data_IF_003333761781
#
_entry.id   IF_003333761781
#
_cell.length_a   1.000
_cell.length_b   1.000
_cell.length_c   1.000
_cell.angle_alpha   90.00
_cell.angle_beta   90.00
_cell.angle_gamma   90.00
#
_symmetry.space_group_name_H-M   'P 1'
#
loop_
_entity.id
_entity.type
_entity.pdbx_description
1 polymer ?
#
# COMPACT_ATOMS: atom_id res chain seq x y z
N UNK A 1 -6.11 27.02 -5.91
CA UNK A 1 -6.02 25.82 -4.91
C UNK A 1 -4.56 25.53 -5.60
N UNK A 2 -3.38 25.54 -4.82
CA UNK A 2 -2.27 24.62 -5.70
C UNK A 2 -2.47 23.40 -5.10
N UNK A 3 -3.19 22.44 -5.93
CA UNK A 3 -3.00 21.11 -5.65
C UNK A 3 -1.30 20.47 -5.31
N UNK A 4 -0.99 19.65 -4.51
CA UNK A 4 0.22 18.89 -4.20
C UNK A 4 0.44 18.12 -5.51
N UNK A 5 1.64 17.78 -6.21
CA UNK A 5 1.62 16.94 -7.37
C UNK A 5 1.66 15.40 -7.07
N UNK A 6 1.53 15.68 -5.47
CA UNK A 6 1.50 13.76 -4.60
C UNK A 6 -0.01 13.57 -4.50
N UNK A 7 -0.44 14.92 -4.70
CA UNK A 7 -2.04 14.49 -3.91
C UNK A 7 -2.72 12.95 -4.46
N UNK A 8 -2.64 12.86 -5.46
CA UNK A 8 -3.30 11.41 -5.86
C UNK A 8 -2.25 9.98 -5.26
N UNK A 9 -1.17 10.59 -5.04
CA UNK A 9 -0.60 9.44 -3.85
C UNK A 9 -0.93 8.98 -2.88
N UNK A 10 -0.52 10.23 -2.15
CA UNK A 10 -2.23 10.72 -0.67
C UNK A 10 -3.70 9.72 -1.02
N UNK A 11 -4.02 10.05 -1.93
CA UNK A 11 -5.52 9.43 -2.11
C UNK A 11 -5.15 7.25 -2.65
N UNK A 12 -4.10 7.18 -2.81
CA UNK A 12 -3.79 6.06 -3.03
C UNK A 12 -3.62 5.21 -1.79
N UNK A 13 -2.66 6.03 -0.52
CA UNK A 13 -1.88 5.75 0.52
C UNK A 13 -3.46 5.63 1.44
N UNK A 14 -4.62 6.53 1.35
CA UNK A 14 -5.75 6.36 2.51
C UNK A 14 -6.11 5.67 1.70
N UNK A 15 -6.51 5.29 1.02
CA UNK A 15 -7.43 4.19 0.54
C UNK A 15 -7.31 2.76 0.51
N UNK A 16 -5.73 2.88 1.15
CA UNK A 16 -5.29 1.27 0.84
C UNK A 16 -4.47 1.00 2.34
N UNK A 17 -4.24 2.05 3.11
CA UNK A 17 -3.72 2.26 4.51
C UNK A 17 -2.01 1.90 4.27
N UNK A 18 -1.06 2.03 2.61
CA UNK A 18 0.04 1.55 2.38
C UNK A 18 1.11 2.39 3.14
N UNK A 19 1.77 1.52 4.31
CA UNK A 19 2.44 2.29 5.05
C UNK A 19 3.74 2.64 4.82
N UNK A 20 4.64 1.84 3.61
CA UNK A 20 5.50 1.81 2.71
C UNK A 20 5.50 2.95 1.49
N UNK A 21 4.12 3.17 1.16
CA UNK A 21 3.83 4.43 0.41
C UNK A 21 3.26 6.10 1.29
N UNK A 22 3.15 5.82 1.84
CA UNK A 22 3.29 6.91 3.35
C UNK A 22 4.68 7.23 3.93
N UNK A 23 5.52 6.95 3.63
CA UNK A 23 7.21 7.14 4.48
C UNK A 23 8.24 7.38 2.86
N UNK A 24 7.58 6.99 2.09
CA UNK A 24 8.08 7.21 0.21
C UNK A 24 7.53 9.01 0.05
N UNK A 25 5.96 9.05 0.76
CA UNK A 25 5.69 10.08 0.14
C UNK A 25 6.03 11.83 0.92
N UNK A 26 6.15 10.95 2.22
CA UNK A 26 6.70 12.34 3.10
C UNK A 26 8.60 12.60 2.68
N UNK A 27 9.01 11.59 2.49
CA UNK A 27 10.35 11.38 1.72
C UNK A 27 10.08 12.29 0.53
N UNK A 28 9.59 11.97 -0.29
CA UNK A 28 9.31 12.84 -2.06
C UNK A 28 8.99 14.57 -1.50
N UNK A 29 8.71 14.98 -0.78
CA UNK A 29 7.48 16.15 -0.55
C UNK A 29 8.82 17.03 0.75
N UNK A 30 9.28 16.83 1.06
CA UNK A 30 10.78 16.87 1.73
C UNK A 30 11.40 17.71 0.85
N UNK A 31 11.88 16.49 -0.22
CA UNK A 31 13.10 16.51 -1.36
C UNK A 31 12.59 17.60 -2.66
N UNK A 32 11.64 17.62 -2.33
CA UNK A 32 10.86 18.85 -3.52
C UNK A 32 10.66 20.10 -2.75
N UNK A 33 10.61 20.30 -1.85
CA UNK A 33 10.73 21.93 -1.36
C UNK A 33 11.67 22.55 -1.75
N UNK A 34 12.93 21.72 -1.73
CA UNK A 34 14.08 22.42 -2.64
C UNK A 34 14.86 21.97 -3.61
N UNK A 35 13.62 21.23 -4.16
CA UNK A 35 13.69 20.16 -5.60
C UNK A 35 15.41 19.92 -5.80
N UNK A 36 15.60 18.46 -5.00
CA UNK A 36 16.84 17.60 -4.71
C UNK A 36 16.22 17.19 -5.58
N UNK A 37 17.53 16.16 -5.82
CA UNK A 37 17.63 15.10 -7.41
C UNK A 37 16.61 13.39 -6.79
N UNK A 38 16.88 13.41 -5.58
CA UNK A 38 16.04 12.13 -4.95
C UNK A 38 14.85 12.63 -4.69
N UNK A 39 14.11 13.62 -5.36
CA UNK A 39 12.60 13.78 -5.77
C UNK A 39 12.25 12.80 -6.67
N UNK A 40 13.28 13.14 -7.73
CA UNK A 40 12.92 11.90 -8.77
C UNK A 40 13.08 10.38 -8.59
N UNK A 41 13.76 9.84 -7.41
CA UNK A 41 14.00 8.87 -7.23
C UNK A 41 12.47 8.37 -6.55
N UNK A 42 12.39 8.84 -5.51
CA UNK A 42 11.40 9.22 -4.58
C UNK A 42 9.61 8.96 -5.35
N UNK A 43 9.16 9.49 -6.86
CA UNK A 43 8.34 9.74 -7.32
C UNK A 43 8.95 8.21 -8.25
N UNK A 44 9.93 8.05 -8.40
CA UNK A 44 9.54 6.62 -9.41
C UNK A 44 9.08 5.18 -8.13
N UNK A 45 9.76 5.51 -7.12
CA UNK A 45 9.16 4.85 -6.33
C UNK A 45 7.82 4.34 -5.89
N UNK A 46 7.17 5.86 -5.69
CA UNK A 46 5.55 5.87 -5.66
C UNK A 46 5.04 4.82 -6.90
N UNK A 47 5.60 5.44 -7.69
CA UNK A 47 4.94 4.56 -9.17
C UNK A 47 5.10 3.31 -8.96
N UNK A 48 6.20 2.36 -8.58
CA UNK A 48 6.53 1.44 -8.34
C UNK A 48 5.36 0.41 -7.40
N UNK A 49 5.64 1.60 -5.97
CA UNK A 49 4.72 1.02 -5.27
C UNK A 49 3.09 0.63 -5.62
N UNK A 50 2.91 1.78 -6.07
CA UNK A 50 1.01 2.42 -6.67
C UNK A 50 0.99 1.25 -7.73
N UNK A 51 1.79 0.89 -8.69
CA UNK A 51 1.74 -0.26 -10.05
C UNK A 51 2.03 -2.12 -9.56
N UNK A 52 2.38 -1.78 -8.57
CA UNK A 52 2.52 -3.03 -7.68
C UNK A 52 1.81 -3.47 -7.05
N UNK A 53 0.69 -2.93 -6.35
CA UNK A 53 0.08 -2.81 -5.18
C UNK A 53 -1.47 -2.94 -6.34
N UNK A 54 -1.52 -2.61 -7.11
CA UNK A 54 -2.93 -2.37 -8.20
C UNK A 54 -2.72 -3.84 -8.90
N UNK A 55 -1.85 -4.43 -9.40
CA UNK A 55 -1.62 -5.52 -9.81
C UNK A 55 -1.97 -6.46 -8.63
N UNK A 56 -1.48 -6.08 -7.35
CA UNK A 56 -1.91 -7.28 -6.47
C UNK A 56 -3.39 -7.38 -6.09
N UNK A 57 -4.01 -6.19 -6.54
CA UNK A 57 -5.30 -6.48 -6.20
C UNK A 57 -5.99 -6.93 -7.53
N UNK A 58 -5.28 -7.17 -8.56
CA UNK A 58 -5.96 -8.37 -9.36
C UNK A 58 -5.36 -9.57 -9.19
N UNK A 59 -4.37 -9.79 -8.80
CA UNK A 59 -4.75 -11.26 -8.35
C UNK A 59 -3.23 -11.48 -9.47
N UNK A 60 -2.38 -10.48 -10.51
CA UNK A 60 -1.60 -10.52 -11.10
C UNK A 60 -0.45 -10.88 -10.19
N UNK A 61 0.96 -11.19 -11.10
CA UNK A 61 2.25 -11.23 -10.84
C UNK A 61 2.57 -10.30 -11.80
N UNK A 62 4.17 -9.67 -10.56
CA UNK A 62 4.48 -8.58 -10.72
C UNK A 62 5.89 -8.26 -10.74
N UNK A 63 6.43 -9.74 -9.57
CA UNK A 63 8.08 -9.81 -9.40
C UNK A 63 8.59 -9.13 -10.58
N UNK A 64 9.97 -9.17 -10.56
CA UNK A 64 10.65 -8.84 -11.68
C UNK A 64 10.70 -7.74 -12.69
N UNK A 65 9.20 -6.99 -12.81
CA UNK A 65 8.84 -6.30 -13.79
C UNK A 65 9.65 -4.96 -13.73
N UNK A 66 9.87 -4.29 -14.68
CA UNK A 66 10.73 -2.44 -15.30
C UNK A 66 9.53 -1.75 -14.56
N UNK A 67 9.97 -1.09 -14.61
CA UNK A 67 8.59 -0.04 -14.40
C UNK A 67 7.84 0.69 -15.65
N UNK A 68 8.25 0.43 -16.75
CA UNK A 68 7.59 0.62 -18.00
C UNK A 68 6.42 -0.50 -17.87
N UNK A 69 6.93 -1.74 -17.47
CA UNK A 69 5.89 -2.76 -17.81
C UNK A 69 5.03 -3.02 -16.98
N UNK A 70 5.19 -2.27 -15.28
CA UNK A 70 4.53 -2.29 -14.47
C UNK A 70 3.60 -1.02 -15.00
N UNK A 71 3.35 0.03 -15.25
CA UNK A 71 2.90 1.12 -15.61
C UNK A 71 1.71 0.56 -16.63
N UNK A 72 2.04 -0.50 -17.64
CA UNK A 72 1.37 -0.70 -18.72
C UNK A 72 0.49 -1.90 -18.09
N UNK A 73 0.98 -2.43 -17.58
CA UNK A 73 0.14 -4.07 -16.80
C UNK A 73 -0.84 -3.14 -16.18
N UNK A 74 -0.23 -2.67 -15.14
CA UNK A 74 -1.39 -1.87 -14.28
C UNK A 74 -2.62 -1.35 -14.64
N UNK A 75 -2.41 -0.27 -15.88
CA UNK A 75 -3.54 0.19 -16.56
C UNK A 75 -4.35 -0.86 -17.63
N UNK A 76 -3.52 -1.45 -17.89
CA UNK A 76 -4.37 -2.78 -19.07
C UNK A 76 -5.33 -3.41 -17.58
N UNK A 77 -4.47 -4.18 -16.40
CA UNK A 77 -5.08 -4.92 -15.35
C UNK A 77 -6.63 -3.64 -14.74
N UNK A 78 -6.72 -2.62 -15.03
CA UNK A 78 -7.22 -2.20 -14.72
C UNK A 78 -8.87 -1.88 -15.92
N UNK A 79 -8.33 -2.12 -16.58
CA UNK A 79 -8.92 -2.32 -18.12
C UNK A 79 -9.22 -1.17 -19.06
N UNK A 80 -8.16 0.05 -18.70
CA UNK A 80 -7.41 1.09 -19.70
C UNK A 80 -7.54 0.53 -21.61
N UNK A 81 -9.04 0.36 -22.00
CA UNK A 81 -8.42 -0.34 -23.39
C UNK A 81 -7.51 0.97 -24.67
N UNK A 82 -7.27 1.98 -23.94
CA UNK A 82 -6.40 2.55 -25.17
C UNK A 82 -4.80 2.12 -25.46
N UNK A 83 -4.37 1.23 -25.98
CA UNK A 83 -3.43 0.60 -25.75
C UNK A 83 -1.81 1.91 -26.11
N UNK A 84 -2.45 2.49 -27.10
CA UNK A 84 -1.81 3.82 -27.61
C UNK A 84 -1.52 4.83 -26.27
N UNK A 85 -2.56 4.99 -25.80
CA UNK A 85 -1.84 6.40 -24.59
C UNK A 85 -1.22 4.88 -23.46
N UNK A 86 -1.59 4.03 -23.36
CA UNK A 86 -0.93 3.12 -22.35
C UNK A 86 0.62 2.91 -22.74
N UNK A 87 0.62 2.87 -24.12
CA UNK A 87 2.21 2.40 -24.86
C UNK A 87 2.67 3.88 -24.14
N UNK A 88 2.47 5.11 -24.79
CA UNK A 88 3.15 6.31 -24.74
C UNK A 88 3.54 6.67 -22.99
N UNK A 89 2.58 6.20 -22.29
CA UNK A 89 3.08 6.30 -21.19
C UNK A 89 4.17 5.91 -20.23
N UNK A 90 4.08 4.42 -21.11
CA UNK A 90 4.96 3.43 -20.30
C UNK A 90 6.27 3.93 -20.98
N UNK A 91 6.59 4.07 -22.08
CA UNK A 91 7.47 5.21 -22.97
C UNK A 91 8.03 6.62 -22.65
N UNK A 92 7.63 7.15 -21.97
CA UNK A 92 7.53 8.00 -21.02
C UNK A 92 8.01 7.91 -19.73
N UNK A 93 7.54 6.76 -19.11
CA UNK A 93 8.07 6.03 -17.72
C UNK A 93 9.49 5.95 -18.07
N UNK A 94 9.83 5.04 -19.40
CA UNK A 94 10.93 4.15 -19.58
C UNK A 94 11.88 5.58 -19.42
N UNK A 95 11.38 6.42 -20.46
CA UNK A 95 12.54 7.60 -20.11
C UNK A 95 13.06 7.97 -18.80
N UNK A 96 11.94 8.22 -18.00
CA UNK A 96 12.15 8.80 -16.75
C UNK A 96 13.05 7.48 -15.90
N UNK A 97 12.70 6.32 -15.91
CA UNK A 97 13.69 5.43 -15.57
C UNK A 97 15.00 5.63 -15.92
N UNK A 98 15.08 5.97 -17.06
CA UNK A 98 16.84 6.07 -17.85
C UNK A 98 17.67 7.08 -17.44
N UNK A 99 16.45 8.61 -17.22
CA UNK A 99 16.75 9.78 -16.54
C UNK A 99 17.70 9.32 -15.38
N UNK A 100 16.73 8.87 -14.48
CA UNK A 100 17.34 8.36 -13.36
C UNK A 100 18.61 7.47 -13.69
N UNK A 101 18.74 6.47 -14.07
CA UNK A 101 19.91 6.11 -14.30
C UNK A 101 21.14 6.29 -14.61
N UNK A 102 21.00 7.52 -15.50
CA UNK A 102 21.77 8.13 -16.01
C UNK A 102 22.44 9.26 -14.84
N UNK A 103 21.68 9.86 -14.03
CA UNK A 103 21.43 10.87 -13.40
C UNK A 103 21.54 10.78 -11.85
N UNK A 104 20.84 10.03 -11.12
CA UNK A 104 20.98 9.54 -9.30
C UNK A 104 22.28 9.33 -9.02
N UNK A 105 22.47 9.20 -8.01
CA UNK A 105 23.57 9.02 -7.25
C UNK A 105 23.17 7.77 -6.79
N UNK A 106 22.32 7.11 -6.54
CA UNK A 106 21.85 5.89 -6.35
C UNK A 106 21.50 4.75 -7.36
N UNK A 107 22.00 5.12 -8.95
CA UNK A 107 22.58 4.36 -10.12
C UNK A 107 23.50 3.32 -9.22
N UNK A 108 23.29 1.67 -9.57
CA UNK A 108 24.39 0.38 -9.45
C UNK A 108 25.78 0.43 -10.34
N UNK A 109 26.69 1.41 -9.70
CA UNK A 109 28.01 0.85 -10.15
C UNK A 109 28.68 1.68 -10.91
N UNK A 110 28.53 3.23 -11.42
CA UNK A 110 28.86 3.95 -12.27
C UNK A 110 30.18 5.10 -11.26
N UNK A 111 30.74 4.92 -10.99
CA UNK A 111 32.05 6.06 -10.46
C UNK A 111 31.87 7.28 -11.00
N UNK A 112 31.83 8.63 -9.75
CA UNK A 112 32.46 9.80 -10.05
C UNK A 112 32.00 11.17 -11.17
N UNK A 113 31.39 10.54 -12.50
CA UNK A 113 31.07 11.95 -13.34
C UNK A 113 29.57 11.76 -13.83
N UNK A 114 27.99 11.32 -13.17
CA UNK A 114 27.28 11.89 -13.44
C UNK A 114 26.90 13.28 -13.41
N UNK A 115 26.24 14.01 -14.47
CA UNK A 115 25.62 15.02 -14.51
C UNK A 115 24.22 15.04 -13.99
N UNK A 116 24.04 15.93 -12.28
CA UNK A 116 22.69 16.15 -11.80
C UNK A 116 22.07 16.82 -12.14
N UNK A 117 20.74 16.22 -11.88
CA UNK A 117 19.69 16.48 -12.94
C UNK A 117 19.53 18.20 -12.68
N UNK A 118 19.09 18.81 -13.04
CA UNK A 118 18.69 20.31 -13.05
C UNK A 118 17.57 20.31 -12.70
N UNK A 119 17.52 21.74 -11.95
CA UNK A 119 15.77 22.10 -11.44
C UNK A 119 14.77 22.20 -12.42
N UNK A 120 15.03 22.50 -13.91
CA UNK A 120 13.93 22.00 -14.45
C UNK A 120 14.08 20.74 -15.30
N UNK A 121 14.82 19.83 -14.58
CA UNK A 121 14.63 18.19 -15.07
C UNK A 121 13.87 17.80 -13.77
N UNK A 122 14.07 18.05 -12.95
CA UNK A 122 13.01 17.73 -11.49
C UNK A 122 11.81 18.06 -11.71
N UNK A 123 11.48 19.49 -12.24
CA UNK A 123 10.15 19.88 -12.13
C UNK A 123 9.30 19.53 -13.51
N UNK A 124 10.00 18.77 -14.48
CA UNK A 124 9.36 18.33 -15.89
C UNK A 124 9.22 16.34 -15.46
N UNK A 125 9.85 15.59 -14.41
CA UNK A 125 9.57 15.00 -13.78
C UNK A 125 8.73 14.37 -12.73
N UNK A 126 8.31 15.92 -12.16
CA UNK A 126 7.47 16.09 -11.10
C UNK A 126 6.21 15.88 -11.76
N UNK A 127 5.86 17.08 -13.01
CA UNK A 127 4.52 17.10 -13.72
C UNK A 127 4.26 15.61 -14.58
N UNK A 128 5.13 14.97 -14.61
CA UNK A 128 5.12 13.70 -15.99
C UNK A 128 4.44 12.68 -14.57
N UNK A 129 5.12 12.48 -13.14
CA UNK A 129 4.63 11.82 -12.34
C UNK A 129 3.10 11.65 -11.56
N UNK A 130 3.10 13.37 -11.96
CA UNK A 130 1.30 13.86 -11.21
C UNK A 130 0.53 12.99 -12.34
N UNK A 131 0.67 13.20 -13.54
CA UNK A 131 -0.27 12.80 -14.54
C UNK A 131 -0.02 11.23 -14.35
N UNK A 132 1.09 10.54 -14.41
CA UNK A 132 1.10 8.99 -14.14
C UNK A 132 -0.08 8.72 -13.48
N UNK A 133 0.54 9.29 -11.66
CA UNK A 133 -0.36 8.86 -10.67
C UNK A 133 -1.54 9.72 -10.76
N UNK A 134 -2.16 10.49 -11.50
CA UNK A 134 -3.48 10.70 -11.77
C UNK A 134 -4.26 9.80 -12.54
N UNK A 135 -3.73 9.44 -13.42
CA UNK A 135 -4.39 8.45 -14.90
C UNK A 135 -4.21 6.99 -14.02
N UNK A 136 -3.47 6.30 -12.62
CA UNK A 136 -3.75 5.37 -12.77
C UNK A 136 -4.32 5.30 -11.56
N UNK A 137 -4.67 6.29 -10.85
CA UNK A 137 -5.60 6.43 -9.80
C UNK A 137 -7.56 6.91 -10.18
N UNK A 138 -7.58 7.15 -11.48
CA UNK A 138 -8.78 7.31 -12.33
C UNK A 138 -9.01 5.69 -13.12
N UNK A 139 -7.64 5.73 -13.40
CA UNK A 139 -8.41 4.43 -14.22
C UNK A 139 -8.56 3.02 -12.71
N UNK A 140 -8.16 3.01 -11.99
CA UNK A 140 -8.30 1.97 -10.24
C UNK A 140 -9.58 2.02 -10.26
N UNK A 141 -9.84 3.53 -9.67
CA UNK A 141 -11.44 4.09 -9.45
C UNK A 141 -12.41 3.39 -10.24
N UNK A 142 -12.46 3.14 -11.54
CA UNK A 142 -13.44 3.29 -12.33
C UNK A 142 -13.81 1.52 -12.90
N UNK A 143 -12.86 0.78 -12.02
CA UNK A 143 -13.72 -0.48 -12.18
C UNK A 143 -14.24 -1.70 -11.27
N UNK A 144 -14.73 -2.45 -11.60
CA UNK A 144 -15.59 -3.65 -10.64
C UNK A 144 -14.12 -3.80 -9.83
N UNK A 145 -14.72 -3.78 -8.26
CA UNK A 145 -13.99 -4.49 -7.07
C UNK A 145 -14.41 -5.73 -7.34
N UNK A 146 -13.28 -6.49 -6.90
CA UNK A 146 -13.39 -7.92 -6.58
C UNK A 146 -13.32 -8.17 -5.10
N UNK A 147 -14.73 -8.47 -4.59
CA UNK A 147 -14.80 -9.27 -2.78
C UNK A 147 -13.69 -9.57 -2.60
N UNK A 148 -13.41 -10.58 -3.18
CA UNK A 148 -12.55 -11.85 -2.85
C UNK A 148 -10.98 -11.82 -2.61
N UNK A 149 -10.62 -10.19 -3.80
CA UNK A 149 -9.11 -10.29 -3.74
C UNK A 149 -9.14 -9.00 -3.12
N UNK A 150 -9.80 -7.77 -3.11
CA UNK A 150 -9.42 -6.75 -2.64
C UNK A 150 -9.02 -6.21 -1.27
N UNK A 151 -7.82 -5.56 -1.55
CA UNK A 151 -7.46 -5.09 0.07
C UNK A 151 -7.95 -3.58 0.39
N UNK A 152 -9.03 -2.80 -0.02
CA UNK A 152 -10.01 -1.93 0.18
C UNK A 152 -10.10 -2.25 1.72
N UNK A 153 -10.32 -1.26 2.14
CA UNK A 153 -10.58 -0.98 3.53
C UNK A 153 -12.08 -0.87 3.73
N UNK A 154 -12.68 -1.41 4.63
CA UNK A 154 -14.14 -2.25 5.03
C UNK A 154 -15.16 -0.66 4.48
N UNK A 155 -15.14 0.54 5.28
CA UNK A 155 -15.45 1.41 4.73
C UNK A 155 -15.80 2.01 3.55
N UNK A 156 -14.22 2.22 2.79
CA UNK A 156 -14.07 2.34 1.32
C UNK A 156 -14.94 1.83 0.59
N UNK A 157 -15.08 0.29 0.86
CA UNK A 157 -16.00 -0.24 -0.01
C UNK A 157 -17.06 -0.21 0.26
N UNK A 158 -17.90 -0.28 1.53
CA UNK A 158 -19.22 0.11 1.62
C UNK A 158 -19.44 1.14 1.25
N UNK A 159 -18.92 2.51 1.19
CA UNK A 159 -19.27 3.50 0.32
C UNK A 159 -19.01 3.71 -0.84
N UNK A 160 -18.41 2.55 -1.96
CA UNK A 160 -17.83 2.84 -2.84
C UNK A 160 -18.95 1.46 -3.79
N UNK A 161 -19.74 0.68 -2.94
CA UNK A 161 -20.59 -0.69 -3.56
C UNK A 161 -21.84 0.15 -2.77
N UNK A 162 -21.96 1.40 -2.27
CA UNK A 162 -23.19 1.43 -1.63
C UNK A 162 -23.98 0.51 -0.63
N UNK A 163 -23.07 -0.31 0.24
CA UNK A 163 -23.31 -1.53 0.97
C UNK A 163 -24.16 -1.08 2.38
N UNK A 164 -24.69 0.05 2.31
CA UNK A 164 -24.81 0.24 3.89
C UNK A 164 -25.52 -0.18 4.55
N UNK A 165 -27.07 -0.12 3.24
CA UNK A 165 -28.07 -1.10 3.77
C UNK A 165 -27.79 -2.48 3.60
N UNK A 166 -27.15 -2.65 3.16
CA UNK A 166 -26.95 -4.49 2.88
C UNK A 166 -26.66 -4.98 3.82
N UNK A 167 -25.53 -4.17 4.66
CA UNK A 167 -24.38 -4.36 5.84
C UNK A 167 -25.31 -3.91 7.27
N UNK A 168 -26.58 -3.25 7.17
CA UNK A 168 -27.30 -2.73 8.40
C UNK A 168 -28.56 -4.41 8.12
N UNK A 169 -28.66 -4.88 7.34
CA UNK A 169 -29.73 -6.22 6.87
C UNK A 169 -28.81 -7.31 7.68
N UNK A 170 -27.12 -7.61 7.33
CA UNK A 170 -26.27 -8.42 7.69
C UNK A 170 -26.39 -8.25 9.40
N UNK A 171 -26.05 -7.77 9.81
CA UNK A 171 -25.19 -7.13 11.03
C UNK A 171 -26.86 -7.56 11.61
N UNK A 172 -27.75 -7.22 11.32
CA UNK A 172 -29.31 -7.64 12.06
C UNK A 172 -29.57 -8.81 12.07
N UNK A 173 -29.35 -9.36 10.50
CA UNK A 173 -29.58 -10.98 10.54
C UNK A 173 -28.67 -11.86 11.45
N UNK A 174 -27.30 -11.43 11.39
CA UNK A 174 -26.26 -12.43 12.06
C UNK A 174 -26.46 -12.58 13.49
N UNK A 175 -26.63 -13.78 13.52
CA UNK A 175 -26.43 -14.48 15.09
C UNK A 175 -25.24 -14.45 15.25
N UNK A 176 -25.25 -13.74 16.62
CA UNK A 176 -23.68 -14.07 17.28
C UNK A 176 -24.26 -14.22 18.56
N UNK A 177 -23.71 -16.02 18.80
CA UNK A 177 -23.49 -16.63 20.50
C UNK A 177 -22.53 -16.29 21.25
N UNK A 178 -22.19 -15.85 22.51
CA UNK A 178 -21.45 -16.02 23.57
C UNK A 178 -21.47 -17.03 24.55
N UNK A 179 -20.62 -18.07 24.14
CA UNK A 179 -20.33 -19.21 25.62
C UNK A 179 -19.46 -18.50 26.67
N UNK A 180 -19.62 -17.80 27.73
CA UNK A 180 -19.64 -17.63 28.84
C UNK A 180 -18.21 -18.45 29.90
N UNK A 181 -18.51 -19.77 29.69
CA UNK A 181 -17.57 -20.51 30.62
C UNK A 181 -16.40 -21.31 29.85
N UNK A 182 -16.34 -21.09 28.34
CA UNK A 182 -15.58 -21.43 27.45
C UNK A 182 -14.56 -20.80 26.97
N UNK A 183 -15.23 -19.20 26.77
CA UNK A 183 -15.07 -17.94 26.30
C UNK A 183 -14.62 -17.97 24.71
N UNK A 184 -15.87 -18.55 24.30
CA UNK A 184 -15.76 -18.90 22.73
C UNK A 184 -17.00 -18.13 22.47
N UNK A 185 -17.04 -17.39 20.76
CA UNK A 185 -17.44 -16.39 20.25
C UNK A 185 -17.93 -17.74 19.05
N UNK A 186 -19.32 -17.34 18.87
CA UNK A 186 -20.07 -18.20 17.11
C UNK A 186 -20.71 -17.32 16.57
N UNK A 187 -20.49 -16.90 15.46
CA UNK A 187 -21.07 -15.89 13.89
C UNK A 187 -22.05 -17.48 13.11
N UNK A 188 -22.56 -16.94 13.25
CA UNK A 188 -23.73 -17.78 12.46
C UNK A 188 -23.77 -19.29 12.82
N UNK A 189 -23.42 -19.85 14.15
CA UNK A 189 -22.62 -21.01 14.66
C UNK A 189 -21.73 -21.45 14.07
N UNK A 190 -20.62 -20.79 13.61
CA UNK A 190 -19.20 -21.16 13.56
C UNK A 190 -18.77 -20.63 14.81
N UNK A 191 -17.65 -21.47 15.37
CA UNK A 191 -16.62 -20.90 16.25
C UNK A 191 -15.88 -20.13 15.39
N UNK A 192 -15.26 -18.73 16.05
CA UNK A 192 -14.50 -17.88 15.99
C UNK A 192 -13.74 -17.48 17.08
N UNK A 193 -12.35 -17.46 17.45
CA UNK A 193 -11.65 -17.56 18.50
C UNK A 193 -11.10 -16.32 19.20
N UNK A 194 -11.35 -15.41 20.09
CA UNK A 194 -11.01 -13.61 20.34
C UNK A 194 -9.57 -13.36 19.83
N UNK A 195 -8.49 -14.46 20.27
CA UNK A 195 -7.16 -14.65 19.88
C UNK A 195 -7.17 -14.42 18.25
N UNK A 196 -7.83 -15.25 17.53
CA UNK A 196 -7.69 -15.15 15.77
C UNK A 196 -8.27 -13.94 15.31
N UNK A 197 -9.59 -13.47 16.20
CA UNK A 197 -9.68 -12.62 15.36
C UNK A 197 -8.89 -10.99 16.00
N UNK A 198 -8.52 -11.04 17.21
CA UNK A 198 -7.16 -10.05 17.52
C UNK A 198 -6.05 -9.90 15.95
N UNK A 199 -5.82 -11.50 16.34
CA UNK A 199 -4.85 -11.49 15.45
C UNK A 199 -4.82 -11.15 13.87
N UNK A 200 -5.86 -11.06 13.44
CA UNK A 200 -7.07 -10.77 12.01
C UNK A 200 -7.12 -9.23 11.87
N UNK A 201 -7.69 -9.02 12.91
CA UNK A 201 -8.23 -7.42 13.25
C UNK A 201 -7.37 -6.22 13.80
N UNK A 202 -6.24 -6.61 14.69
CA UNK A 202 -5.79 -6.17 15.46
C UNK A 202 -4.33 -6.67 15.94
N UNK A 203 -3.38 -7.14 14.84
CA UNK A 203 -2.23 -7.28 15.22
C UNK A 203 -1.64 -6.67 16.46
N UNK A 204 -1.58 -5.27 16.47
CA UNK A 204 -1.22 -4.55 17.35
C UNK A 204 -1.15 -5.39 19.26
N UNK A 205 -2.47 -4.85 19.21
CA UNK A 205 -3.41 -5.25 20.60
C UNK A 205 -2.68 -6.88 20.48
N UNK A 206 -2.80 -8.17 20.04
CA UNK A 206 -2.36 -9.20 19.55
C UNK A 206 -1.18 -9.86 20.14
N UNK A 207 -0.70 -8.37 19.65
CA UNK A 207 1.41 -8.55 20.11
C UNK A 207 1.48 -7.56 21.57
N UNK A 208 1.18 -7.28 21.96
CA UNK A 208 0.90 -6.66 23.11
C UNK A 208 0.47 -7.79 24.11
N UNK A 209 -0.83 -8.41 24.16
CA UNK A 209 -1.33 -9.15 24.75
C UNK A 209 -0.12 -10.49 25.14
N UNK A 210 0.59 -10.52 24.14
CA UNK A 210 1.31 -12.23 23.58
C UNK A 210 2.62 -11.68 24.39
N UNK A 211 3.46 -9.97 24.74
CA UNK A 211 4.53 -9.87 25.02
C UNK A 211 3.86 -9.80 26.89
N UNK A 212 2.88 -9.35 27.11
CA UNK A 212 2.17 -9.51 28.97
C UNK A 212 2.21 -10.75 28.96
N UNK A 213 1.98 -11.68 28.51
CA UNK A 213 1.48 -13.51 28.65
C UNK A 213 2.90 -13.85 28.78
N UNK A 214 4.31 -13.44 28.30
CA UNK A 214 5.56 -13.85 28.51
C UNK A 214 5.86 -13.35 29.39
N UNK A 215 5.59 -12.37 29.72
CA UNK A 215 6.06 -11.60 30.94
C UNK A 215 5.93 -12.10 32.05
N UNK A 216 4.49 -12.30 32.36
CA UNK A 216 3.79 -12.99 33.27
C UNK A 216 4.88 -14.93 33.88
N UNK A 217 4.88 -15.44 32.57
CA UNK A 217 5.09 -16.74 32.55
C UNK A 217 6.68 -16.60 33.54
N UNK A 218 7.32 -15.61 32.97
CA UNK A 218 8.64 -15.05 33.31
C UNK A 218 8.93 -15.13 34.77
N UNK A 219 7.68 -14.43 35.29
CA UNK A 219 7.42 -14.12 36.91
C UNK A 219 6.99 -14.83 37.79
N UNK A 220 6.33 -16.36 36.77
CA UNK A 220 5.70 -17.61 37.80
C UNK A 220 6.59 -18.56 37.64
N UNK A 221 7.80 -18.44 37.33
CA UNK A 221 8.74 -19.48 37.56
C UNK A 221 9.67 -19.25 38.92
N UNK A 222 9.01 -19.80 40.05
CA UNK A 222 9.76 -19.61 41.76
C UNK A 222 11.17 -20.73 41.28
N UNK A 223 11.83 -20.02 41.72
CA UNK A 223 13.42 -20.77 42.27
C UNK A 223 13.03 -21.93 43.39
N UNK A 224 13.02 -23.16 42.56
CA UNK A 224 12.75 -24.76 43.08
C UNK A 224 14.58 -25.16 43.60
N UNK A 225 15.70 -24.47 43.11
CA UNK A 225 17.04 -24.15 43.36
C UNK A 225 17.08 -23.69 45.22
N UNK A 226 16.35 -23.24 45.85
CA UNK A 226 17.04 -22.74 46.79
C UNK A 226 16.31 -23.90 48.23
N UNK A 227 16.49 -24.90 48.13
CA UNK A 227 15.64 -25.57 49.08
C UNK A 227 16.16 -26.79 49.25
N UNK A 228 18.04 -27.03 48.82
CA UNK A 228 18.38 -27.87 49.60
C UNK A 228 20.14 -27.67 49.67
N UNK A 229 20.03 -26.93 50.54
CA UNK A 229 21.34 -26.87 51.00
C UNK A 229 21.15 -26.89 52.45
#
# INVERSE_FOLDING_TARGET
MIISPLEHAHDFQKGFALTRLSTTIEKAEEALKSLEPETIDYCKCIIEIVCKHILSERGLPYEDLRLPKLVKDALASCGFDNDMIAGNLSGIVGALAEIRNRTSIAGHGQHDSQDIPSQTDIRIFVSIFESVISLLWHAFNKFNIDLTLTKLRFDLIEQRLELAAFNEVLDASTSITHDPEEGRIYINGKEVRPSELLFIFDRNSYSEELKKYRISEVDAEPDEEAMAL
#
